data_IF_633219997335
#
_entry.id   IF_633219997335
#
_cell.length_a   1.000
_cell.length_b   1.000
_cell.length_c   1.000
_cell.angle_alpha   90.00
_cell.angle_beta   90.00
_cell.angle_gamma   90.00
#
_symmetry.space_group_name_H-M   'P 1'
#
loop_
_entity.id
_entity.type
_entity.pdbx_description
1 polymer ?
#
# COMPACT_ATOMS: atom_id res chain seq x y z
N UNK A 1 45.16 -27.36 31.82
CA UNK A 1 45.28 -27.35 30.71
C UNK A 1 43.67 -27.46 30.24
N UNK A 2 42.86 -26.67 30.24
CA UNK A 2 41.38 -26.63 29.89
C UNK A 2 41.08 -25.29 29.49
N UNK A 3 41.36 -24.54 27.78
CA UNK A 3 40.77 -23.34 27.61
C UNK A 3 40.35 -23.76 25.75
N UNK A 4 39.59 -24.11 25.84
CA UNK A 4 39.20 -24.11 24.69
C UNK A 4 37.26 -24.63 24.02
N UNK A 5 36.09 -23.58 25.16
CA UNK A 5 34.87 -23.81 24.98
C UNK A 5 34.40 -22.88 24.99
N UNK A 6 35.12 -21.35 24.82
CA UNK A 6 34.61 -19.89 25.18
C UNK A 6 34.30 -19.61 23.39
N UNK A 7 34.88 -19.49 22.31
CA UNK A 7 35.38 -18.81 21.31
C UNK A 7 34.45 -19.46 20.25
N UNK A 8 34.34 -20.92 20.14
CA UNK A 8 33.29 -21.25 18.91
C UNK A 8 31.74 -21.09 19.27
N UNK A 9 31.44 -20.34 20.62
CA UNK A 9 29.61 -20.31 20.70
C UNK A 9 29.43 -18.17 20.24
N UNK A 10 30.35 -17.83 20.28
CA UNK A 10 30.26 -16.34 20.19
C UNK A 10 30.65 -16.06 18.93
N UNK A 11 31.24 -16.49 17.88
CA UNK A 11 31.65 -16.73 16.27
C UNK A 11 30.08 -17.04 15.90
N UNK A 12 29.56 -18.31 16.65
CA UNK A 12 28.24 -18.84 15.86
C UNK A 12 26.95 -18.09 16.70
N UNK A 13 26.78 -17.19 17.37
CA UNK A 13 25.68 -15.70 17.67
C UNK A 13 26.33 -14.76 16.86
N UNK A 14 27.65 -14.28 16.69
CA UNK A 14 27.93 -13.43 15.37
C UNK A 14 27.48 -13.59 14.24
N UNK A 15 27.50 -14.76 13.48
CA UNK A 15 27.46 -15.46 12.30
C UNK A 15 25.83 -15.61 12.02
N UNK A 16 25.21 -15.79 12.97
CA UNK A 16 24.00 -16.03 12.72
C UNK A 16 22.98 -14.14 13.00
N UNK A 17 23.71 -13.46 13.90
CA UNK A 17 23.37 -12.13 13.74
C UNK A 17 23.40 -11.50 11.94
N UNK A 18 24.69 -11.48 11.77
CA UNK A 18 25.13 -10.99 10.47
C UNK A 18 24.28 -11.51 9.01
N UNK A 19 23.99 -12.99 9.49
CA UNK A 19 23.30 -13.55 8.82
C UNK A 19 21.84 -13.05 8.69
N UNK A 20 21.24 -12.77 9.79
CA UNK A 20 19.97 -12.30 10.07
C UNK A 20 20.08 -11.19 9.82
N UNK A 21 21.04 -10.04 9.52
CA UNK A 21 21.15 -8.82 8.97
C UNK A 21 21.34 -8.58 7.39
N UNK A 22 21.53 -9.70 6.79
CA UNK A 22 22.16 -9.70 5.35
C UNK A 22 20.59 -10.05 5.02
N UNK A 23 20.23 -10.81 5.57
CA UNK A 23 18.88 -11.53 5.23
C UNK A 23 17.67 -10.68 5.50
N UNK A 24 17.56 -9.91 6.63
CA UNK A 24 17.04 -8.29 6.90
C UNK A 24 16.97 -7.04 5.28
N UNK A 25 18.44 -6.62 5.36
CA UNK A 25 18.96 -5.92 4.48
C UNK A 25 18.73 -6.24 2.79
N UNK A 26 18.64 -7.99 2.74
CA UNK A 26 18.30 -7.96 1.39
C UNK A 26 16.85 -8.12 1.30
N UNK A 27 15.76 -8.95 2.36
CA UNK A 27 14.56 -8.48 2.27
C UNK A 27 14.17 -6.94 2.23
N UNK A 28 14.42 -5.63 2.71
CA UNK A 28 14.41 -4.97 2.85
C UNK A 28 14.67 -3.84 1.35
N UNK A 29 15.83 -4.67 0.67
CA UNK A 29 16.18 -4.37 -0.49
C UNK A 29 15.70 -4.76 -1.93
N UNK A 30 15.60 -5.75 -1.45
CA UNK A 30 15.54 -6.99 -2.80
C UNK A 30 13.16 -7.08 -2.93
N UNK A 31 12.50 -7.27 -1.53
CA UNK A 31 11.16 -7.33 -1.45
C UNK A 31 10.84 -5.90 -1.82
N UNK A 32 9.97 -5.50 -2.22
CA UNK A 32 9.05 -4.39 -2.60
C UNK A 32 7.80 -4.27 -1.50
N UNK A 33 7.67 -3.15 -0.96
CA UNK A 33 7.37 -2.94 0.67
C UNK A 33 5.45 -3.38 0.04
N UNK A 34 5.13 -3.41 -1.32
CA UNK A 34 3.64 -3.55 -1.88
C UNK A 34 3.66 -5.18 -1.45
N UNK A 35 4.99 -6.29 -1.77
CA UNK A 35 4.71 -7.50 -1.90
C UNK A 35 4.83 -7.78 0.13
N UNK A 36 5.05 -7.35 0.55
CA UNK A 36 5.40 -7.36 2.52
C UNK A 36 3.33 -7.11 2.76
N UNK A 37 2.95 -5.89 2.27
CA UNK A 37 1.79 -5.64 2.60
C UNK A 37 0.76 -6.66 1.73
N UNK A 38 1.00 -6.99 0.38
CA UNK A 38 -0.25 -8.04 -0.01
C UNK A 38 0.14 -9.07 0.45
N UNK A 39 1.30 -9.96 0.92
CA UNK A 39 1.14 -11.04 1.71
C UNK A 39 0.55 -10.48 3.52
N UNK A 40 0.95 -9.85 3.80
CA UNK A 40 0.40 -9.33 4.95
C UNK A 40 -1.39 -9.59 5.34
N UNK A 41 -1.50 -8.76 4.01
CA UNK A 41 -2.85 -8.73 3.31
C UNK A 41 -3.60 -9.90 3.26
N UNK A 42 -2.98 -11.28 2.65
CA UNK A 42 -3.41 -12.55 2.16
C UNK A 42 -3.78 -13.81 3.53
N UNK A 43 -2.40 -13.07 4.61
CA UNK A 43 -2.02 -13.80 5.75
C UNK A 43 -4.03 -13.26 6.59
N UNK A 44 -3.75 -11.60 6.90
CA UNK A 44 -4.84 -11.35 8.20
C UNK A 44 -5.81 -12.13 7.15
N UNK A 45 -6.40 -12.39 6.12
CA UNK A 45 -8.02 -12.36 6.34
C UNK A 45 -7.78 -14.07 6.19
N UNK A 46 -6.82 -14.78 7.27
CA UNK A 46 -7.13 -16.35 7.17
C UNK A 46 -7.70 -16.37 8.19
N UNK A 47 -7.14 -15.09 9.21
CA UNK A 47 -7.97 -15.42 10.79
C UNK A 47 -8.95 -14.74 10.65
N UNK A 48 -9.88 -15.27 11.80
CA UNK A 48 -11.31 -14.70 12.12
C UNK A 48 -11.30 -13.09 12.94
N UNK A 49 -11.72 -12.00 11.97
CA UNK A 49 -11.77 -10.40 12.32
C UNK A 49 -11.40 -10.13 13.66
N UNK A 50 -12.20 -10.76 14.61
CA UNK A 50 -11.67 -10.82 15.82
C UNK A 50 -10.36 -11.01 16.69
N UNK A 51 -9.84 -11.95 16.04
CA UNK A 51 -8.09 -12.36 16.29
C UNK A 51 -7.21 -11.18 15.71
N UNK A 52 -7.43 -10.53 14.75
CA UNK A 52 -6.66 -9.25 14.43
C UNK A 52 -7.09 -8.05 14.59
N UNK A 53 -5.70 -7.69 14.82
CA UNK A 53 -5.72 -5.98 15.44
C UNK A 53 -6.29 -5.08 14.02
N UNK A 54 -7.20 -4.30 14.75
CA UNK A 54 -7.82 -3.35 13.52
C UNK A 54 -6.66 -2.89 12.60
N UNK A 55 -5.41 -2.06 12.97
CA UNK A 55 -4.76 -1.82 11.65
C UNK A 55 -4.16 -2.84 10.75
N UNK A 56 -4.46 -4.23 11.20
CA UNK A 56 -3.67 -5.20 10.48
C UNK A 56 -5.06 -6.08 9.75
N UNK A 57 -6.26 -5.25 10.21
CA UNK A 57 -7.59 -6.11 9.35
C UNK A 57 -7.39 -5.88 7.90
N UNK A 58 -7.96 -6.28 6.76
CA UNK A 58 -8.37 -6.07 5.56
C UNK A 58 -9.72 -5.32 5.65
N UNK A 59 -9.82 -4.33 5.01
CA UNK A 59 -11.35 -3.81 5.09
C UNK A 59 -11.41 -3.34 3.32
N UNK A 60 -12.71 -3.40 2.75
CA UNK A 60 -13.32 -3.31 1.55
C UNK A 60 -12.88 -1.65 1.18
N UNK A 61 -12.06 -0.91 0.44
CA UNK A 61 -12.64 0.17 -0.06
C UNK A 61 -13.54 0.69 0.02
N UNK A 62 -13.98 1.74 -0.06
CA UNK A 62 -14.87 2.63 0.33
C UNK A 62 -15.39 3.43 -1.12
N UNK A 63 -16.47 2.72 -2.03
CA UNK A 63 -17.27 2.91 -3.26
C UNK A 63 -17.21 4.31 -3.69
N UNK A 64 -16.89 5.60 -2.82
CA UNK A 64 -17.24 6.83 -2.93
C UNK A 64 -15.74 7.24 -3.20
N UNK A 65 -14.65 6.11 -2.94
CA UNK A 65 -13.74 6.86 -3.43
C UNK A 65 -12.80 6.03 -4.70
N UNK A 66 -13.99 5.13 -5.43
CA UNK A 66 -13.39 4.58 -6.99
C UNK A 66 -13.42 5.59 -7.93
N UNK A 67 -12.27 5.44 -8.63
CA UNK A 67 -12.02 6.51 -9.65
C UNK A 67 -12.44 5.87 -11.23
N UNK A 68 -12.26 4.81 -11.42
CA UNK A 68 -12.06 3.32 -12.67
C UNK A 68 -10.99 3.13 -12.82
N UNK A 69 -10.79 2.14 -13.78
CA UNK A 69 -10.28 1.06 -14.57
C UNK A 69 -9.13 2.12 -15.19
N UNK A 70 -7.74 2.01 -14.69
CA UNK A 70 -6.21 2.23 -15.73
C UNK A 70 -5.94 0.98 -16.52
N UNK A 71 -5.74 1.22 -17.90
CA UNK A 71 -5.71 0.30 -18.94
C UNK A 71 -4.37 0.40 -19.05
N UNK A 72 -3.76 -0.10 -17.99
CA UNK A 72 -2.12 -0.70 -17.99
C UNK A 72 -2.20 -1.58 -16.66
N UNK A 73 -0.90 -2.19 -16.53
CA UNK A 73 -0.73 -3.28 -15.24
C UNK A 73 -0.50 -2.73 -14.12
N UNK A 74 -1.11 -3.60 -12.94
CA UNK A 74 -0.43 -2.27 -11.62
C UNK A 74 0.89 -2.17 -11.81
N UNK A 75 1.72 -2.83 -11.92
CA UNK A 75 3.46 -2.54 -11.65
C UNK A 75 3.82 -1.52 -12.91
N UNK A 76 2.79 -1.26 -13.93
CA UNK A 76 3.22 0.08 -15.00
C UNK A 76 2.27 1.18 -14.21
N UNK A 77 0.98 0.95 -13.60
CA UNK A 77 0.03 2.41 -12.89
C UNK A 77 1.14 2.29 -11.52
N UNK A 78 1.81 1.70 -10.85
CA UNK A 78 2.39 1.89 -9.91
C UNK A 78 3.93 2.84 -10.25
N UNK A 79 4.97 2.30 -11.39
CA UNK A 79 5.94 3.08 -11.85
C UNK A 79 5.50 4.56 -12.28
N UNK A 80 4.44 4.28 -12.95
CA UNK A 80 4.21 5.75 -13.51
C UNK A 80 4.12 6.81 -12.14
N UNK A 81 3.14 6.65 -11.47
CA UNK A 81 2.93 7.04 -10.03
C UNK A 81 4.33 7.89 -9.61
N UNK A 82 4.83 6.95 -9.19
CA UNK A 82 6.21 7.01 -8.73
C UNK A 82 7.21 7.96 -9.55
N UNK A 83 7.28 7.08 -10.56
CA UNK A 83 8.35 8.06 -11.38
C UNK A 83 8.60 9.08 -12.13
N UNK A 84 7.13 9.27 -12.57
CA UNK A 84 6.72 10.45 -13.52
C UNK A 84 5.83 11.40 -12.58
N UNK A 85 4.77 11.24 -11.96
CA UNK A 85 4.14 12.16 -11.08
C UNK A 85 4.41 12.27 -9.61
N UNK A 86 5.76 12.21 -9.22
CA UNK A 86 6.43 11.99 -7.66
C UNK A 86 5.37 11.80 -6.69
N UNK A 87 4.57 10.65 -6.92
CA UNK A 87 3.80 9.80 -5.84
C UNK A 87 5.26 9.16 -4.86
N UNK A 88 4.88 8.81 -3.73
CA UNK A 88 5.87 7.91 -2.78
C UNK A 88 4.77 6.46 -2.15
N UNK A 89 5.30 5.25 -2.26
CA UNK A 89 4.67 4.29 -1.31
C UNK A 89 4.29 4.55 -0.17
N UNK A 90 3.52 4.00 0.64
CA UNK A 90 2.72 4.60 1.74
C UNK A 90 2.56 2.80 2.38
N UNK A 91 3.62 2.83 3.85
CA UNK A 91 3.75 1.55 4.29
C UNK A 91 2.58 1.43 5.10
N UNK A 92 2.02 2.66 5.91
CA UNK A 92 0.99 2.98 6.80
C UNK A 92 0.04 2.74 7.01
N UNK A 93 -1.00 2.74 5.55
CA UNK A 93 -2.13 2.87 5.12
C UNK A 93 -2.79 1.04 5.33
N UNK A 94 -3.82 1.73 5.87
CA UNK A 94 -5.08 0.03 6.05
C UNK A 94 -4.56 -0.46 4.50
N UNK A 95 -4.76 -2.53 5.06
CA UNK A 95 -4.66 -3.02 3.89
C UNK A 95 -6.30 -3.14 3.22
N UNK A 96 -6.28 -3.58 1.96
CA UNK A 96 -7.61 -3.60 1.46
C UNK A 96 -7.28 -4.36 0.71
N UNK A 97 -9.09 -5.12 0.41
CA UNK A 97 -9.42 -5.95 -0.78
C UNK A 97 -10.45 -5.69 -0.99
N UNK A 98 -11.44 -6.14 -2.15
CA UNK A 98 -12.95 -5.92 -2.66
C UNK A 98 -13.29 -7.39 -3.28
N UNK A 99 -14.10 -7.37 -3.61
CA UNK A 99 -14.58 -8.68 -4.43
C UNK A 99 -15.05 -8.65 -5.87
N UNK A 100 -14.46 -8.87 -6.87
CA UNK A 100 -14.91 -8.54 -8.31
C UNK A 100 -15.03 -9.82 -8.61
N UNK A 101 -16.60 -10.17 -9.60
CA UNK A 101 -16.68 -11.68 -10.46
C UNK A 101 -16.19 -12.78 -9.52
N UNK A 102 -16.83 -13.01 -8.65
CA UNK A 102 -16.65 -13.59 -7.49
C UNK A 102 -15.07 -13.83 -6.83
N UNK A 103 -13.97 -13.26 -7.09
CA UNK A 103 -12.32 -13.06 -6.85
C UNK A 103 -12.09 -12.20 -6.08
N UNK A 104 -11.75 -12.50 -4.68
CA UNK A 104 -10.90 -11.21 -3.49
C UNK A 104 -9.78 -10.89 -4.56
N UNK A 105 -9.36 -9.29 -4.88
CA UNK A 105 -8.71 -8.53 -5.28
C UNK A 105 -8.22 -7.51 -3.97
N UNK A 106 -6.64 -8.02 -4.00
CA UNK A 106 -5.78 -7.18 -3.25
C UNK A 106 -5.15 -5.84 -2.67
N UNK A 107 -5.55 -5.28 -2.51
CA UNK A 107 -4.45 -3.60 -2.95
C UNK A 107 -3.02 -4.09 -2.80
N UNK A 108 -2.50 -3.82 -4.28
CA UNK A 108 -0.83 -4.00 -5.06
C UNK A 108 -0.09 -2.76 -4.71
N UNK A 109 -0.58 -1.82 -4.89
CA UNK A 109 0.21 -0.67 -3.82
C UNK A 109 -1.36 0.55 -3.25
N UNK A 110 -0.27 1.43 -2.58
CA UNK A 110 -1.06 2.79 -1.95
C UNK A 110 0.21 3.74 -2.19
N UNK A 111 -0.49 4.61 -3.08
CA UNK A 111 0.59 5.48 -3.22
C UNK A 111 -0.10 7.10 -2.81
N UNK A 112 1.37 7.95 -2.62
CA UNK A 112 0.61 9.07 -1.34
C UNK A 112 1.80 10.34 -2.90
N UNK A 113 0.88 11.14 -3.34
CA UNK A 113 1.24 12.84 -3.53
C UNK A 113 0.96 13.56 -2.77
N UNK A 114 2.35 14.32 -2.43
CA UNK A 114 1.82 15.94 -1.37
C UNK A 114 2.69 16.72 -2.01
N UNK A 115 2.03 18.10 -2.20
CA UNK A 115 2.08 19.32 -2.97
C UNK A 115 3.06 19.81 -2.06
N UNK A 116 2.68 20.46 -0.86
CA UNK A 116 3.52 20.72 0.10
C UNK A 116 4.68 19.92 0.63
N UNK A 117 4.91 18.51 -0.05
CA UNK A 117 6.65 17.47 0.17
C UNK A 117 5.94 17.11 1.43
N UNK A 118 7.04 16.31 2.50
CA UNK A 118 6.61 15.00 2.99
C UNK A 118 5.84 15.22 4.27
N UNK A 119 5.94 17.12 4.93
CA UNK A 119 5.39 17.55 5.82
C UNK A 119 4.19 18.41 5.35
N UNK A 120 3.89 18.39 4.29
CA UNK A 120 2.77 18.80 3.66
C UNK A 120 1.26 18.75 4.38
N UNK A 121 0.56 19.98 4.67
CA UNK A 121 -0.77 19.53 5.35
C UNK A 121 -1.53 18.10 5.32
N UNK A 122 -1.68 18.16 3.55
CA UNK A 122 -2.24 17.13 2.72
C UNK A 122 -1.87 16.45 1.68
N UNK A 123 -2.50 15.55 1.36
CA UNK A 123 -2.31 14.16 0.51
C UNK A 123 -3.05 13.92 -0.12
N UNK A 124 -3.06 13.80 -1.56
CA UNK A 124 -3.31 12.65 -2.26
C UNK A 124 -3.10 11.35 -1.82
N UNK A 125 -4.25 10.53 -1.33
CA UNK A 125 -3.76 8.42 -1.74
C UNK A 125 -4.26 8.11 -2.65
N UNK A 126 -3.85 7.54 -3.51
CA UNK A 126 -4.12 6.59 -4.66
C UNK A 126 -4.22 4.79 -3.90
N UNK A 127 -4.80 4.16 -4.03
CA UNK A 127 -4.88 2.83 -4.24
C UNK A 127 -4.80 2.15 -5.27
N UNK A 128 -4.01 0.89 -5.61
CA UNK A 128 -4.59 0.03 -7.18
C UNK A 128 -4.44 -1.51 -6.90
N UNK A 129 -5.26 -1.75 -7.54
CA UNK A 129 -5.92 -3.13 -7.22
C UNK A 129 -5.61 -3.86 -8.63
N UNK A 130 -5.59 -4.90 -8.57
CA UNK A 130 -5.14 -5.83 -10.30
C UNK A 130 -6.60 -6.22 -10.88
N UNK A 131 -7.01 -5.92 -11.83
CA UNK A 131 -8.57 -6.73 -12.25
C UNK A 131 -8.05 -8.47 -13.19
N UNK A 132 -9.05 -8.76 -12.94
CA UNK A 132 -9.15 -10.31 -13.65
C UNK A 132 -8.45 -9.97 -15.11
N UNK A 133 -8.85 -8.99 -15.87
CA UNK A 133 -8.16 -8.74 -17.38
C UNK A 133 -6.73 -8.24 -17.28
N UNK A 134 -6.23 -8.29 -16.24
CA UNK A 134 -4.90 -7.67 -16.29
C UNK A 134 -4.62 -5.81 -16.36
N UNK A 135 -5.72 -5.31 -16.20
CA UNK A 135 -5.16 -4.21 -15.72
C UNK A 135 -5.78 -3.39 -14.21
N UNK A 136 -6.26 -2.30 -14.27
CA UNK A 136 -5.50 -1.49 -13.17
C UNK A 136 -7.09 -1.10 -12.10
N UNK A 137 -7.48 -1.48 -11.24
CA UNK A 137 -8.55 -0.30 -10.83
C UNK A 137 -8.14 0.48 -10.17
N UNK A 138 -8.56 1.50 -9.61
CA UNK A 138 -8.36 2.88 -8.91
C UNK A 138 -8.88 3.49 -8.28
N UNK A 139 -8.34 3.65 -6.72
CA UNK A 139 -9.13 4.12 -5.83
C UNK A 139 -8.70 5.45 -5.08
N UNK A 140 -9.17 6.54 -5.10
CA UNK A 140 -8.27 8.09 -4.14
C UNK A 140 -9.38 8.77 -3.48
N UNK A 141 -8.61 9.37 -2.95
CA UNK A 141 -8.88 10.11 -1.30
C UNK A 141 -8.26 11.58 -1.28
N UNK A 142 -8.54 12.56 -1.17
CA UNK A 142 -8.03 13.82 -0.84
C UNK A 142 -7.96 13.79 0.99
N UNK A 143 -6.91 13.71 1.60
CA UNK A 143 -6.82 13.67 3.29
C UNK A 143 -5.94 14.39 3.70
N UNK A 144 -5.96 14.21 4.98
CA UNK A 144 -4.71 15.22 5.88
C UNK A 144 -3.90 13.90 5.81
N UNK A 145 -2.59 14.36 5.97
CA UNK A 145 -1.56 13.92 6.01
C UNK A 145 -1.27 13.23 7.38
N UNK A 146 -0.68 11.94 7.08
CA UNK A 146 -0.61 11.09 8.70
C UNK A 146 0.75 11.23 9.45
N UNK A 147 1.40 12.25 8.76
CA UNK A 147 2.72 12.46 9.31
C UNK A 147 2.65 13.65 9.89
N UNK A 148 1.95 14.36 9.65
CA UNK A 148 1.61 15.74 10.77
C UNK A 148 0.35 15.77 11.53
N UNK A 149 -0.63 14.80 10.50
CA UNK A 149 -2.13 15.18 11.65
C UNK A 149 -2.84 13.71 11.99
N UNK A 150 -2.17 12.69 12.65
CA UNK A 150 -2.35 11.23 12.47
C UNK A 150 -3.22 11.00 13.45
N UNK A 151 -4.33 11.72 14.14
CA UNK A 151 -5.31 11.64 15.26
C UNK A 151 -6.35 11.90 14.10
N UNK A 152 -6.53 13.11 13.08
CA UNK A 152 -7.35 13.99 12.40
C UNK A 152 -7.62 12.51 11.89
N UNK A 153 -6.25 12.38 10.74
CA UNK A 153 -6.05 10.91 9.98
C UNK A 153 -7.21 9.86 10.17
N UNK A 154 -6.74 9.44 11.29
CA UNK A 154 -7.55 8.20 11.88
C UNK A 154 -8.65 8.41 11.93
N UNK A 155 -9.78 9.95 12.02
CA UNK A 155 -10.90 9.79 12.11
C UNK A 155 -11.23 10.30 10.93
N UNK A 156 -10.86 10.21 9.43
CA UNK A 156 -11.15 10.40 8.51
C UNK A 156 -11.59 12.04 8.19
N UNK A 157 -10.92 13.23 9.14
CA UNK A 157 -11.70 14.34 9.27
C UNK A 157 -10.71 14.89 8.42
N UNK A 158 -11.73 15.97 6.96
CA UNK A 158 -11.48 16.13 5.99
C UNK A 158 -11.31 15.21 4.86
N UNK A 159 -11.92 13.99 4.86
CA UNK A 159 -11.69 13.13 3.72
C UNK A 159 -12.85 13.70 2.72
N UNK A 160 -12.25 14.19 1.58
CA UNK A 160 -12.69 14.89 0.03
C UNK A 160 -12.34 13.52 -0.93
N UNK A 161 -13.25 12.49 -0.92
CA UNK A 161 -13.15 11.71 -2.19
C UNK A 161 -13.06 12.46 -3.98
N UNK A 162 -14.28 13.18 -4.23
CA UNK A 162 -14.34 13.82 -5.11
C UNK A 162 -13.56 14.97 -5.64
N UNK A 163 -12.51 15.24 -4.61
CA UNK A 163 -11.79 16.63 -4.59
C UNK A 163 -10.77 15.69 -5.10
N UNK A 164 -10.35 14.13 -3.93
CA UNK A 164 -9.02 13.27 -4.83
C UNK A 164 -9.20 13.11 -5.84
N UNK A 165 -10.04 12.61 -6.80
CA UNK A 165 -10.82 11.91 -7.89
C UNK A 165 -10.48 12.98 -8.65
N UNK A 166 -10.61 14.31 -8.74
CA UNK A 166 -10.54 15.85 -9.63
C UNK A 166 -9.08 15.78 -9.51
N UNK A 167 -7.98 16.02 -8.68
CA UNK A 167 -6.82 16.41 -8.22
C UNK A 167 -5.85 15.02 -9.35
N UNK A 168 -6.54 13.59 -8.90
CA UNK A 168 -5.75 13.11 -9.46
C UNK A 168 -6.09 12.96 -11.24
N UNK A 169 -6.86 13.54 -11.70
CA UNK A 169 -7.60 13.28 -13.63
C UNK A 169 -6.42 14.85 -13.54
N UNK A 170 -6.17 15.60 -12.95
CA UNK A 170 -5.41 16.85 -12.98
C UNK A 170 -4.05 16.44 -13.44
N UNK A 171 -3.20 15.60 -12.43
CA UNK A 171 -1.99 15.15 -12.17
C UNK A 171 -1.84 14.29 -13.22
N UNK A 172 -2.58 13.78 -14.01
CA UNK A 172 -2.61 12.23 -14.93
C UNK A 172 -3.31 12.67 -15.77
N UNK A 173 -3.43 13.62 -16.55
CA UNK A 173 -4.01 14.54 -17.71
C UNK A 173 -4.09 13.71 -18.94
N UNK A 174 -2.95 12.97 -18.79
CA UNK A 174 -3.24 12.06 -19.84
C UNK A 174 -3.24 10.69 -19.93
N UNK A 175 -3.93 10.45 -18.77
CA UNK A 175 -4.55 9.11 -18.18
C UNK A 175 -6.20 8.80 -18.50
N UNK A 176 -6.87 7.96 -19.10
CA UNK A 176 -7.91 7.96 -19.06
C UNK A 176 -8.62 6.69 -17.83
N UNK A 177 -9.42 6.96 -16.81
CA UNK A 177 -9.90 6.16 -16.21
C UNK A 177 -11.10 5.98 -16.57
N UNK A 178 -11.33 4.85 -17.14
CA UNK A 178 -13.00 4.35 -17.29
C UNK A 178 -13.95 3.58 -16.18
N UNK A 179 -14.80 4.32 -16.26
CA UNK A 179 -15.35 3.63 -14.79
C UNK A 179 -16.46 2.62 -15.32
N UNK A 180 -16.55 1.98 -14.87
CA UNK A 180 -17.45 1.18 -14.99
C UNK A 180 -18.30 0.41 -13.89
N UNK A 181 -20.06 0.64 -14.09
CA UNK A 181 -20.97 0.34 -13.09
C UNK A 181 -21.39 -0.78 -12.56
N UNK A 182 -20.63 -1.72 -12.85
CA UNK A 182 -20.40 -3.22 -12.55
C UNK A 182 -19.73 -3.43 -12.08
N UNK A 183 -18.75 -2.73 -11.62
CA UNK A 183 -17.41 -2.91 -10.85
C UNK A 183 -17.06 -3.14 -9.58
N UNK A 184 -18.11 -2.14 -8.72
CA UNK A 184 -18.10 -2.81 -7.59
C UNK A 184 -19.71 -3.00 -7.05
N UNK A 185 -20.31 -4.45 -7.07
CA UNK A 185 -21.56 -4.74 -6.42
C UNK A 185 -20.69 -5.78 -5.45
#
# INVERSE_FOLDING_TARGET
MSAGRSTRSLLARAGLSVLGGILAWATLTYVSFWQVRLHGARLSRRFPGWLVPKPFRVLPPPESEYVGVWSVPPETARDRLVEEHGFNQMIRAYLHAYEREGTVLYEVASCSYRPGGRFGRWQLHVRLFPTPDGKTDVWCHWELNPNVAPIAHLRQEGYDPEGGERRLRELLEDVTFERTDDAIA
#
